data_IF_346679520175
#
_entry.id   IF_346679520175
#
_cell.length_a   1.000
_cell.length_b   1.000
_cell.length_c   1.000
_cell.angle_alpha   90.00
_cell.angle_beta   90.00
_cell.angle_gamma   90.00
#
_symmetry.space_group_name_H-M   'P 1'
#
loop_
_entity.id
_entity.type
_entity.pdbx_description
1 polymer ?
#
# COMPACT_ATOMS: atom_id res chain seq x y z
N UNK A 1 6.11 17.84 37.80
CA UNK A 1 4.85 17.26 37.41
C UNK A 1 4.20 18.61 36.27
N UNK A 2 3.42 18.23 35.19
CA UNK A 2 3.28 19.07 34.18
C UNK A 2 1.64 18.90 34.94
N UNK A 3 0.84 20.44 34.68
CA UNK A 3 -0.30 20.83 35.12
C UNK A 3 -1.66 20.00 34.60
N UNK A 4 -2.38 19.96 35.46
CA UNK A 4 -4.01 19.35 35.01
C UNK A 4 -4.05 19.64 33.79
N UNK A 5 -3.90 21.31 33.68
CA UNK A 5 -4.61 21.51 32.18
C UNK A 5 -3.34 20.72 30.78
N UNK A 6 -1.89 20.84 30.72
CA UNK A 6 -1.45 20.36 30.20
C UNK A 6 -1.97 18.76 29.93
N UNK A 7 -2.05 17.76 30.69
CA UNK A 7 -2.19 16.61 31.01
C UNK A 7 -3.55 16.12 30.54
N UNK A 8 -4.85 17.39 29.98
CA UNK A 8 -5.86 17.56 29.68
C UNK A 8 -5.89 18.06 28.28
N UNK A 9 -4.76 18.84 28.03
CA UNK A 9 -4.52 19.05 26.00
C UNK A 9 -4.09 18.03 25.70
N UNK A 10 -3.08 17.62 26.30
CA UNK A 10 -2.62 16.07 25.60
C UNK A 10 -3.44 15.32 25.18
N UNK A 11 -4.27 14.58 26.47
CA UNK A 11 -5.10 13.99 26.31
C UNK A 11 -6.17 14.21 25.41
N UNK A 12 -6.53 15.60 25.15
CA UNK A 12 -7.43 16.05 23.61
C UNK A 12 -6.97 15.68 22.39
N UNK A 13 -5.66 16.28 22.23
CA UNK A 13 -4.51 16.25 21.26
C UNK A 13 -4.13 14.88 20.43
N UNK A 14 -4.44 14.01 21.68
CA UNK A 14 -3.86 12.73 21.26
C UNK A 14 -4.98 11.73 20.83
N UNK A 15 -6.38 12.49 20.96
CA UNK A 15 -7.44 11.58 21.13
C UNK A 15 -8.30 10.78 22.09
N UNK A 16 -6.96 10.56 23.19
CA UNK A 16 -7.33 9.50 23.92
C UNK A 16 -8.26 9.77 25.16
N UNK A 17 -9.24 8.76 25.12
CA UNK A 17 -10.47 8.52 25.59
C UNK A 17 -11.77 8.98 24.70
N UNK A 18 -11.52 9.47 23.67
CA UNK A 18 -12.69 9.84 22.40
C UNK A 18 -13.92 8.73 22.42
N UNK A 19 -13.53 7.75 22.32
CA UNK A 19 -15.08 6.60 22.23
C UNK A 19 -15.80 6.97 23.48
N UNK A 20 -15.27 7.39 24.96
CA UNK A 20 -16.24 8.01 25.40
C UNK A 20 -16.64 8.98 25.62
N UNK A 21 -16.62 9.83 24.51
CA UNK A 21 -17.42 11.29 25.08
C UNK A 21 -18.03 11.51 23.39
N UNK A 22 -17.65 10.58 22.75
CA UNK A 22 -18.33 10.46 21.22
C UNK A 22 -19.83 11.19 20.77
N UNK A 23 -20.83 11.29 21.81
CA UNK A 23 -21.83 12.11 21.69
C UNK A 23 -21.55 13.89 22.62
N UNK A 24 -20.51 14.07 23.38
CA UNK A 24 -20.06 15.22 22.94
C UNK A 24 -19.12 15.80 21.81
N UNK A 25 -18.40 14.95 21.01
CA UNK A 25 -17.64 15.27 20.28
C UNK A 25 -18.71 16.28 19.09
N UNK A 26 -19.86 16.07 18.93
CA UNK A 26 -20.78 16.52 18.41
C UNK A 26 -21.06 17.95 18.44
N UNK A 27 -20.93 18.26 19.58
CA UNK A 27 -20.94 19.98 19.96
C UNK A 27 -19.45 20.62 19.22
N UNK A 28 -18.41 20.14 18.65
CA UNK A 28 -17.30 20.48 17.57
C UNK A 28 -17.83 20.66 16.45
N UNK A 29 -19.19 20.57 15.53
CA UNK A 29 -19.55 20.22 14.62
C UNK A 29 -20.15 21.41 13.95
N UNK A 30 -19.68 22.63 13.98
CA UNK A 30 -18.84 24.46 14.23
C UNK A 30 -18.97 24.18 12.32
N UNK A 31 -19.10 25.54 11.54
CA UNK A 31 -18.44 25.71 10.51
C UNK A 31 -17.22 26.42 11.13
N UNK A 32 -16.19 25.76 10.23
CA UNK A 32 -14.38 26.26 9.96
C UNK A 32 -14.57 26.88 8.73
N UNK A 33 -13.70 27.98 8.77
CA UNK A 33 -13.42 28.79 7.44
C UNK A 33 -12.34 27.94 6.63
N UNK A 34 -12.30 28.54 5.32
CA UNK A 34 -12.12 27.40 4.20
C UNK A 34 -10.48 27.54 4.99
N UNK A 35 -9.18 26.79 4.27
CA UNK A 35 -7.76 27.00 4.79
C UNK A 35 -6.99 27.36 3.32
N UNK A 36 -5.73 28.03 3.06
CA UNK A 36 -5.48 28.19 2.05
C UNK A 36 -5.10 26.47 0.84
N UNK A 37 -5.09 27.10 -0.27
CA UNK A 37 -5.13 26.06 -1.12
C UNK A 37 -2.96 25.76 -1.10
N UNK A 38 -2.72 24.75 -1.01
CA UNK A 38 -1.35 24.28 -1.75
C UNK A 38 -1.15 23.63 -2.95
N UNK A 39 -0.11 23.69 -3.35
CA UNK A 39 0.22 23.27 -5.04
C UNK A 39 1.76 22.21 -4.84
N UNK A 40 1.61 21.37 -5.13
CA UNK A 40 2.81 19.83 -4.70
C UNK A 40 3.48 19.37 -5.79
N UNK A 41 4.39 19.72 -6.55
CA UNK A 41 4.96 19.33 -7.23
C UNK A 41 5.83 18.18 -7.17
N UNK A 42 5.44 17.10 -7.77
CA UNK A 42 6.12 15.80 -7.66
C UNK A 42 6.69 14.93 -8.91
N UNK A 43 7.71 14.43 -9.30
CA UNK A 43 8.18 13.47 -10.41
C UNK A 43 8.27 12.53 -9.45
N UNK A 44 7.71 11.44 -10.68
CA UNK A 44 6.77 9.92 -10.81
C UNK A 44 7.60 9.48 -11.80
N UNK A 45 7.82 8.15 -11.60
CA UNK A 45 8.48 7.21 -12.76
C UNK A 45 6.77 7.13 -13.42
N UNK A 46 6.43 7.17 -15.12
CA UNK A 46 5.29 6.41 -15.58
C UNK A 46 5.48 5.16 -15.46
N UNK A 47 3.56 4.44 -14.91
CA UNK A 47 3.48 3.29 -15.17
C UNK A 47 2.75 2.52 -16.33
N UNK A 48 2.40 1.42 -16.94
CA UNK A 48 1.71 1.11 -17.84
C UNK A 48 0.37 0.48 -17.07
N UNK A 49 -0.44 1.09 -17.81
CA UNK A 49 -1.98 0.39 -17.34
C UNK A 49 -2.23 -0.41 -17.81
N UNK A 50 -1.67 -0.66 -18.81
CA UNK A 50 -2.12 -1.83 -20.07
C UNK A 50 -1.72 -3.01 -19.11
N UNK A 51 0.02 -3.37 -19.02
CA UNK A 51 0.74 -3.90 -17.85
C UNK A 51 -0.43 -4.48 -16.54
N UNK A 52 -0.56 -3.56 -15.65
CA UNK A 52 -1.21 -3.38 -14.78
C UNK A 52 -2.98 -4.37 -15.07
N UNK A 53 -3.49 -3.70 -15.99
CA UNK A 53 -4.44 -4.66 -16.31
C UNK A 53 -4.65 -6.03 -16.95
N UNK A 54 -3.99 -6.17 -17.98
CA UNK A 54 -3.20 -7.87 -18.02
C UNK A 54 -2.89 -8.21 -16.73
N UNK A 55 -2.14 -8.08 -16.06
CA UNK A 55 -1.68 -8.78 -14.92
C UNK A 55 -2.86 -8.79 -13.87
N UNK A 56 -4.05 -8.31 -13.92
CA UNK A 56 -5.05 -8.40 -13.65
C UNK A 56 -5.97 -9.43 -13.70
N UNK A 57 -6.36 -9.32 -15.32
CA UNK A 57 -6.61 -10.68 -15.79
C UNK A 57 -6.21 -11.68 -15.85
N UNK A 58 -4.55 -12.05 -16.08
CA UNK A 58 -3.86 -13.15 -15.92
C UNK A 58 -4.46 -14.11 -13.90
N UNK A 59 -5.28 -12.84 -12.92
CA UNK A 59 -4.95 -13.39 -12.03
C UNK A 59 -6.40 -13.59 -11.31
N UNK A 60 -7.14 -13.46 -12.75
CA UNK A 60 -8.79 -13.55 -13.09
C UNK A 60 -9.23 -12.68 -11.96
N UNK A 61 -8.59 -11.01 -11.66
CA UNK A 61 -8.64 -10.45 -10.48
C UNK A 61 -9.06 -11.62 -8.80
N UNK A 62 -8.10 -12.22 -8.66
CA UNK A 62 -8.28 -12.65 -7.71
C UNK A 62 -7.34 -12.14 -6.53
N UNK A 63 -6.72 -12.15 -5.30
CA UNK A 63 -5.66 -11.60 -4.80
C UNK A 63 -4.21 -12.94 -4.97
N UNK A 64 -3.41 -12.44 -5.26
CA UNK A 64 -2.27 -13.75 -5.31
C UNK A 64 -1.40 -14.27 -4.15
N UNK A 65 -1.73 -13.17 -2.68
CA UNK A 65 -1.67 -13.91 -2.24
C UNK A 65 -2.98 -14.92 -0.83
N UNK A 66 -4.19 -14.45 -1.14
CA UNK A 66 -5.13 -15.69 -0.56
C UNK A 66 -5.98 -15.14 -2.10
N UNK A 67 -6.67 -16.82 -2.66
CA UNK A 67 -7.37 -16.26 -3.60
C UNK A 67 -8.70 -16.58 -3.36
N UNK A 68 -9.30 -16.76 -1.96
CA UNK A 68 -10.69 -16.72 -0.91
C UNK A 68 -10.87 -15.23 -0.51
N UNK A 69 -9.98 -14.14 -0.82
CA UNK A 69 -10.61 -12.89 -0.60
C UNK A 69 -11.42 -12.45 -1.84
N UNK A 70 -12.53 -12.11 -0.66
CA UNK A 70 -13.56 -10.87 -1.76
C UNK A 70 -13.51 -9.65 -1.80
N UNK A 71 -13.55 -8.93 -2.83
CA UNK A 71 -13.80 -7.64 -2.59
C UNK A 71 -15.27 -7.47 -3.66
N UNK A 72 -15.93 -6.17 -3.18
CA UNK A 72 -16.87 -5.16 -4.01
C UNK A 72 -16.49 -5.37 -5.60
N UNK A 73 -17.61 -5.06 -6.39
CA UNK A 73 -17.76 -5.56 -7.58
C UNK A 73 -17.48 -3.69 -8.31
N UNK A 74 -16.39 -3.70 -8.89
CA UNK A 74 -16.06 -1.98 -9.12
C UNK A 74 -16.73 -1.95 -10.88
N UNK A 75 -17.69 -0.68 -10.43
CA UNK A 75 -18.27 -0.58 -11.55
C UNK A 75 -17.67 -0.24 -12.89
N UNK A 76 -16.39 0.45 -12.67
CA UNK A 76 -15.75 0.35 -14.04
C UNK A 76 -15.32 -0.72 -14.72
N UNK A 77 -14.86 -2.18 -14.18
CA UNK A 77 -14.95 -2.98 -14.81
C UNK A 77 -15.50 -4.51 -15.16
N UNK A 78 -16.54 -4.36 -13.45
CA UNK A 78 -17.97 -4.83 -13.68
C UNK A 78 -16.76 -6.00 -13.33
N UNK A 79 -16.10 -6.36 -12.39
CA UNK A 79 -15.33 -7.44 -11.71
C UNK A 79 -14.71 -6.82 -10.07
N UNK A 80 -14.76 -7.84 -9.87
CA UNK A 80 -14.32 -7.82 -7.91
C UNK A 80 -12.87 -6.52 -8.26
N UNK A 81 -12.71 -5.64 -7.12
CA UNK A 81 -11.71 -4.52 -7.21
C UNK A 81 -10.48 -4.65 -6.49
N UNK A 82 -9.51 -4.90 -7.62
CA UNK A 82 -8.48 -5.37 -7.10
C UNK A 82 -7.11 -4.30 -7.16
N UNK A 83 -6.42 -4.47 -6.18
CA UNK A 83 -4.74 -3.38 -6.29
C UNK A 83 -3.73 -3.66 -6.97
N UNK A 84 -2.96 -3.11 -7.86
CA UNK A 84 -1.93 -3.07 -8.42
C UNK A 84 -0.68 -2.90 -7.58
N UNK A 85 0.15 -3.85 -7.33
CA UNK A 85 1.08 -4.14 -6.08
C UNK A 85 2.48 -4.05 -7.38
N UNK A 86 3.51 -3.10 -7.07
CA UNK A 86 5.17 -3.45 -7.97
C UNK A 86 5.64 -3.56 -6.56
N UNK A 87 6.23 -4.97 -6.69
CA UNK A 87 6.58 -5.97 -5.62
C UNK A 87 7.73 -5.01 -4.95
N UNK A 88 8.73 -5.26 -5.89
CA UNK A 88 9.60 -4.13 -5.68
C UNK A 88 9.54 -2.40 -6.35
N UNK A 89 9.35 -1.64 -5.63
CA UNK A 89 8.52 -0.66 -5.69
C UNK A 89 9.17 0.54 -6.62
N UNK A 90 8.37 1.06 -7.05
CA UNK A 90 8.69 2.21 -8.71
C UNK A 90 9.72 3.56 -7.92
N UNK A 91 9.66 3.72 -7.06
CA UNK A 91 10.84 4.56 -6.22
C UNK A 91 12.49 3.86 -6.42
N UNK A 92 12.70 2.67 -6.95
CA UNK A 92 14.13 2.66 -6.51
C UNK A 92 14.21 2.04 -8.17
N UNK A 93 13.73 2.26 -9.29
CA UNK A 93 13.87 2.38 -10.53
C UNK A 93 15.32 3.17 -10.67
N UNK A 94 15.67 3.89 -10.31
CA UNK A 94 16.75 4.68 -10.94
C UNK A 94 18.30 3.28 -9.97
N UNK A 95 18.05 2.29 -9.60
CA UNK A 95 19.16 1.22 -9.02
C UNK A 95 18.95 0.45 -9.92
N UNK A 96 18.41 0.44 -11.14
CA UNK A 96 18.01 -0.71 -12.19
C UNK A 96 18.31 -0.41 -13.58
N UNK A 97 19.32 -0.97 -13.94
CA UNK A 97 19.11 -0.55 -15.54
C UNK A 97 17.98 -1.46 -16.40
N UNK A 98 17.06 -1.99 -15.83
CA UNK A 98 16.10 -2.39 -16.48
C UNK A 98 14.51 -1.76 -16.07
N UNK A 99 13.45 -1.83 -16.78
CA UNK A 99 12.26 -1.44 -15.88
C UNK A 99 11.56 -2.43 -15.10
N UNK A 100 11.53 -1.85 -13.81
CA UNK A 100 10.41 -2.30 -12.99
C UNK A 100 9.42 -2.40 -13.07
N UNK A 101 8.38 -1.27 -14.27
CA UNK A 101 7.09 -1.84 -14.77
C UNK A 101 6.62 -3.19 -15.62
N UNK A 102 7.40 -4.06 -15.27
CA UNK A 102 7.23 -5.31 -15.44
C UNK A 102 5.99 -6.46 -14.38
N UNK A 103 5.38 -7.74 -15.43
CA UNK A 103 4.39 -8.24 -15.49
C UNK A 103 5.14 -8.83 -13.88
N UNK A 104 6.43 -9.61 -14.10
CA UNK A 104 6.81 -10.37 -13.02
C UNK A 104 7.14 -9.72 -11.52
N UNK A 105 6.93 -8.46 -11.95
CA UNK A 105 7.63 -7.15 -10.66
C UNK A 105 5.40 -6.75 -10.24
N UNK A 106 4.83 -6.72 -11.33
CA UNK A 106 3.13 -6.73 -10.70
C UNK A 106 2.65 -7.49 -10.03
N UNK A 107 1.79 -7.59 -9.07
CA UNK A 107 1.11 -8.04 -8.67
C UNK A 107 -0.37 -7.93 -8.04
N UNK A 108 -1.00 -8.58 -8.44
CA UNK A 108 -2.79 -8.54 -8.03
C UNK A 108 -3.31 -8.40 -6.70
N UNK A 109 -3.67 -7.68 -5.99
CA UNK A 109 -4.00 -7.84 -4.45
C UNK A 109 -4.66 -7.24 -4.37
N UNK A 110 -5.50 -7.69 -2.77
CA UNK A 110 -7.31 -7.24 -2.67
C UNK A 110 -6.60 -5.95 -1.71
N UNK A 111 -7.84 -4.96 -1.38
CA UNK A 111 -7.52 -4.01 -0.71
C UNK A 111 -6.49 -4.42 0.95
N UNK A 112 -6.84 -4.98 1.17
CA UNK A 112 -6.49 -5.66 2.83
C UNK A 112 -5.14 -5.89 2.75
N UNK A 113 -4.82 -7.26 1.71
CA UNK A 113 -3.32 -7.62 1.56
C UNK A 113 -2.50 -6.40 1.11
N UNK A 114 -2.93 -5.37 -0.40
CA UNK A 114 -1.73 -4.65 -0.73
C UNK A 114 -1.78 -3.39 0.93
N UNK A 115 -2.59 -2.82 1.59
CA UNK A 115 -2.14 -2.44 2.43
C UNK A 115 -1.64 -2.93 3.80
N UNK A 116 -1.79 -3.98 3.71
CA UNK A 116 -1.09 -5.22 4.86
C UNK A 116 0.62 -5.04 4.45
N UNK A 117 0.84 -5.23 3.44
CA UNK A 117 2.02 -4.87 3.04
C UNK A 117 3.17 -3.56 3.07
N UNK A 118 2.13 -2.71 3.14
CA UNK A 118 2.99 -1.25 3.76
C UNK A 118 2.67 -1.08 4.78
N UNK A 119 1.68 -1.09 5.48
CA UNK A 119 1.56 -0.61 6.95
C UNK A 119 1.36 -1.77 8.10
N UNK A 120 1.52 -3.34 7.83
CA UNK A 120 1.10 -4.28 9.02
C UNK A 120 2.43 -4.31 9.47
N UNK A 121 2.08 -5.62 10.31
CA UNK A 121 3.32 -5.32 11.31
C UNK A 121 4.75 -6.05 10.20
N UNK A 122 5.98 -5.97 11.09
CA UNK A 122 7.13 -6.43 9.98
C UNK A 122 7.44 -7.43 10.15
N UNK A 123 7.01 -8.22 11.17
CA UNK A 123 6.65 -10.19 10.98
C UNK A 123 5.61 -10.58 9.54
N UNK A 124 4.20 -9.80 9.49
CA UNK A 124 3.80 -10.39 8.56
C UNK A 124 3.85 -9.58 7.19
N UNK A 125 4.29 -8.52 7.18
CA UNK A 125 4.63 -8.10 5.47
C UNK A 125 6.44 -8.73 5.23
N UNK A 126 6.93 -9.40 6.24
CA UNK A 126 8.04 -10.58 6.05
C UNK A 126 7.44 -11.89 5.25
N UNK A 127 6.13 -12.13 5.97
CA UNK A 127 5.54 -13.80 5.63
C UNK A 127 5.51 -13.37 4.07
N UNK A 128 4.51 -12.20 3.83
CA UNK A 128 3.88 -11.99 2.43
C UNK A 128 4.99 -11.56 1.40
N UNK A 129 6.15 -10.70 1.63
CA UNK A 129 7.10 -10.93 0.32
C UNK A 129 7.79 -12.11 0.62
N UNK A 130 8.34 -12.48 1.62
CA UNK A 130 8.50 -14.29 1.28
C UNK A 130 7.92 -15.32 0.46
N UNK A 131 6.42 -15.21 0.22
CA UNK A 131 5.39 -15.57 -0.21
C UNK A 131 5.77 -15.02 -1.51
N UNK A 132 5.79 -13.74 -1.90
CA UNK A 132 5.94 -12.82 -3.49
C UNK A 132 6.91 -13.31 -4.09
N UNK A 133 8.19 -13.52 -3.03
CA UNK A 133 9.80 -14.01 -3.87
C UNK A 133 9.49 -15.08 -4.32
N UNK A 134 9.34 -16.18 -3.57
CA UNK A 134 9.05 -17.60 -3.91
C UNK A 134 8.51 -17.56 -4.82
N UNK A 135 7.11 -17.19 -5.49
CA UNK A 135 6.23 -17.35 -6.52
C UNK A 135 7.13 -16.55 -7.63
N UNK A 136 7.55 -15.46 -7.64
CA UNK A 136 8.02 -14.29 -8.32
C UNK A 136 9.83 -14.45 -9.13
N UNK A 137 10.46 -15.12 -8.28
CA UNK A 137 11.83 -14.89 -8.23
C UNK A 137 12.58 -15.56 -9.78
N UNK A 138 12.09 -16.86 -10.05
CA UNK A 138 12.59 -16.72 -11.27
C UNK A 138 11.90 -16.30 -12.37
N UNK A 139 10.61 -15.27 -12.55
CA UNK A 139 10.49 -14.19 -13.55
C UNK A 139 10.90 -13.41 -13.48
N UNK A 140 11.35 -12.78 -12.38
CA UNK A 140 12.01 -11.40 -12.10
C UNK A 140 13.33 -11.57 -12.67
N UNK A 141 14.28 -12.70 -12.46
CA UNK A 141 15.67 -13.19 -13.15
C UNK A 141 15.58 -13.01 -14.30
N UNK A 142 14.61 -13.82 -14.85
CA UNK A 142 14.19 -13.85 -16.59
C UNK A 142 14.02 -12.36 -17.46
N UNK A 143 13.63 -11.23 -16.30
CA UNK A 143 13.46 -10.15 -16.62
C UNK A 143 14.50 -8.60 -16.32
N UNK A 144 15.54 -9.23 -16.01
CA UNK A 144 17.27 -8.98 -15.70
C UNK A 144 17.35 -8.43 -14.52
N UNK A 145 16.14 -8.64 -13.69
CA UNK A 145 16.46 -8.44 -12.24
C UNK A 145 16.76 -9.53 -10.94
N UNK A 146 17.92 -9.29 -11.29
CA UNK A 146 18.61 -10.71 -10.05
C UNK A 146 18.89 -10.11 -9.09
N UNK A 147 18.07 -11.01 -7.96
CA UNK A 147 18.52 -10.58 -6.12
C UNK A 147 18.10 -11.94 -5.53
N UNK A 148 18.56 -11.91 -3.88
CA UNK A 148 18.33 -13.06 -3.39
C UNK A 148 17.35 -12.61 -2.19
N UNK A 149 16.52 -13.58 -1.83
CA UNK A 149 15.41 -13.30 -1.01
C UNK A 149 15.58 -12.53 -0.05
N UNK A 150 16.43 -12.16 1.06
CA UNK A 150 16.68 -11.28 1.62
C UNK A 150 17.16 -9.80 0.84
N UNK A 151 17.37 -9.67 0.28
CA UNK A 151 17.73 -8.36 -0.73
C UNK A 151 16.29 -7.99 -1.08
N UNK A 152 15.63 -9.09 -1.67
CA UNK A 152 13.88 -8.54 -2.13
C UNK A 152 13.26 -8.44 -0.94
N UNK A 153 13.09 -8.84 0.26
CA UNK A 153 12.53 -8.47 1.38
C UNK A 153 12.96 -7.44 2.10
N UNK A 154 14.07 -6.93 1.86
CA UNK A 154 14.79 -5.16 2.23
C UNK A 154 14.14 -4.06 1.71
N UNK A 155 13.97 -4.75 -0.08
CA UNK A 155 14.33 -3.43 -1.30
C UNK A 155 12.33 -3.51 -0.99
N UNK A 156 11.61 -4.52 -1.28
CA UNK A 156 10.29 -4.16 -1.02
C UNK A 156 9.64 -3.61 -0.08
N UNK A 157 10.05 -4.35 1.32
CA UNK A 157 9.77 -3.31 2.81
C UNK A 157 10.29 -1.99 3.05
N UNK A 158 11.06 -1.56 1.53
CA UNK A 158 10.84 0.11 1.59
C UNK A 158 9.99 0.75 1.52
N UNK A 159 9.22 0.61 2.44
CA UNK A 159 7.73 1.91 2.41
C UNK A 159 8.00 3.18 2.19
N UNK A 160 7.95 4.26 1.24
CA UNK A 160 8.63 5.10 1.38
C UNK A 160 9.18 6.09 1.29
#
# INVERSE_FOLDING_TARGET
MYSAGLNNYCRFASGDGFSEIAEKIKTFDVPVPKDQNLTITKTIWKRSGVLRTQAFELANYKCELNREHETFIAESTNKPYMEGHHALPMSLQDQFSVSLDVYSNIVCLCPLCHRKIHYGMENEKKIMLDSIYVKRSSRLAKSGIRMSQDEFVRFANHTF
#
